data_IF_530866302234
#
_entry.id   IF_530866302234
#
_cell.length_a   1.000
_cell.length_b   1.000
_cell.length_c   1.000
_cell.angle_alpha   90.00
_cell.angle_beta   90.00
_cell.angle_gamma   90.00
#
_symmetry.space_group_name_H-M   'P 1'
#
loop_
_entity.id
_entity.type
_entity.pdbx_description
1 polymer ?
#
# COMPACT_ATOMS: atom_id res chain seq x y z
N UNK A 1 21.12 -21.95 21.57
CA UNK A 1 20.75 -20.36 21.68
C UNK A 1 20.16 -19.91 20.32
N UNK A 2 19.87 -19.39 19.68
CA UNK A 2 19.49 -19.34 18.27
C UNK A 2 19.85 -17.69 17.83
N UNK A 3 20.59 -17.62 17.31
CA UNK A 3 21.42 -16.80 16.85
C UNK A 3 20.69 -15.65 16.78
N UNK A 4 20.18 -14.32 17.11
CA UNK A 4 19.26 -13.37 16.71
C UNK A 4 20.29 -12.62 15.78
N UNK A 5 19.09 -12.36 14.24
CA UNK A 5 20.04 -11.85 12.97
C UNK A 5 20.28 -10.30 13.91
N UNK A 6 21.30 -9.46 13.80
CA UNK A 6 21.88 -8.22 13.96
C UNK A 6 21.11 -7.14 13.80
N UNK A 7 19.98 -7.47 12.49
CA UNK A 7 19.33 -6.74 11.85
C UNK A 7 18.17 -7.73 11.53
N UNK A 8 16.80 -7.25 11.83
CA UNK A 8 15.51 -7.51 11.07
C UNK A 8 14.70 -6.56 10.69
N UNK A 9 14.01 -6.74 9.50
CA UNK A 9 12.77 -5.75 9.18
C UNK A 9 11.27 -5.85 10.18
N UNK A 10 11.41 -5.00 10.71
CA UNK A 10 9.97 -5.05 11.08
C UNK A 10 8.37 -4.45 10.13
N UNK A 11 9.35 -3.57 9.21
CA UNK A 11 8.58 -3.69 7.90
C UNK A 11 8.68 -2.91 7.27
N UNK A 12 8.57 -3.12 5.51
CA UNK A 12 8.73 -2.33 4.44
C UNK A 12 7.36 -1.97 3.30
N UNK A 13 7.40 -1.09 3.27
CA UNK A 13 6.20 -0.36 2.82
C UNK A 13 6.81 0.64 1.18
N UNK A 14 6.22 -0.42 0.06
CA UNK A 14 6.81 -0.18 -0.97
C UNK A 14 5.49 1.06 -1.64
N UNK A 15 5.89 2.77 -1.62
CA UNK A 15 4.73 3.54 -2.53
C UNK A 15 4.90 3.92 -3.55
N UNK A 16 4.20 3.92 -4.70
CA UNK A 16 4.00 4.25 -5.83
C UNK A 16 3.51 5.30 -5.71
N UNK A 17 5.12 6.38 -6.08
CA UNK A 17 4.45 8.16 -5.58
C UNK A 17 4.09 8.17 -6.79
N UNK A 18 4.67 7.86 -8.44
CA UNK A 18 3.82 8.25 -9.18
C UNK A 18 4.15 7.49 -10.63
N UNK A 19 3.49 7.22 -11.61
CA UNK A 19 3.30 6.06 -12.57
C UNK A 19 3.26 6.60 -13.79
N UNK A 20 3.55 6.88 -15.08
CA UNK A 20 2.47 7.00 -15.99
C UNK A 20 3.40 5.60 -17.42
N UNK A 21 3.34 6.29 -18.50
CA UNK A 21 3.50 5.22 -19.53
C UNK A 21 5.12 5.06 -19.95
N UNK A 22 6.56 5.95 -19.28
CA UNK A 22 7.49 5.74 -19.35
C UNK A 22 8.08 5.60 -18.38
N UNK A 23 7.51 5.88 -17.16
CA UNK A 23 8.58 5.47 -16.00
C UNK A 23 7.25 5.28 -14.25
N UNK A 24 7.94 4.88 -13.50
CA UNK A 24 7.38 5.10 -12.25
C UNK A 24 8.33 5.36 -11.20
N UNK A 25 7.99 5.62 -10.33
CA UNK A 25 9.09 6.55 -8.93
C UNK A 25 8.24 5.62 -7.81
N UNK A 26 8.69 4.96 -6.93
CA UNK A 26 8.50 4.12 -6.10
C UNK A 26 9.57 4.71 -4.39
N UNK A 27 8.93 4.77 -3.56
CA UNK A 27 9.60 5.25 -2.58
C UNK A 27 9.02 3.94 -1.20
N UNK A 28 10.45 3.44 -0.59
CA UNK A 28 9.90 2.15 -0.22
C UNK A 28 10.51 2.55 1.07
N UNK A 29 9.60 2.71 2.22
CA UNK A 29 9.92 3.16 3.45
C UNK A 29 10.17 1.84 4.40
N UNK A 30 11.06 1.25 4.80
CA UNK A 30 11.72 0.75 5.60
C UNK A 30 11.63 0.83 6.88
N UNK A 31 11.00 -0.31 8.22
CA UNK A 31 11.96 0.07 9.30
C UNK A 31 12.40 -1.23 9.64
N UNK A 32 13.23 -1.14 10.98
CA UNK A 32 14.23 -2.29 11.15
C UNK A 32 13.93 -2.32 12.81
N UNK A 33 14.17 -3.54 13.14
CA UNK A 33 14.84 -4.18 14.58
C UNK A 33 16.37 -4.22 14.82
N UNK A 34 17.01 -3.62 15.15
CA UNK A 34 18.60 -4.03 15.86
C UNK A 34 18.96 -4.02 16.83
N UNK A 35 20.08 -5.02 17.75
CA UNK A 35 20.19 -5.27 18.51
C UNK A 35 21.68 -4.88 18.97
N UNK A 36 21.94 -3.80 18.02
CA UNK A 36 23.20 -2.74 18.53
C UNK A 36 22.48 -1.68 18.51
N UNK A 37 23.34 -1.03 19.29
CA UNK A 37 22.80 0.42 20.02
C UNK A 37 23.35 1.75 18.77
N UNK A 38 24.09 1.40 18.00
CA UNK A 38 24.45 2.29 16.43
C UNK A 38 23.07 2.28 15.80
N UNK A 39 22.05 3.13 15.78
CA UNK A 39 21.06 3.46 14.97
C UNK A 39 21.49 3.58 13.84
N UNK A 40 22.56 4.16 13.27
CA UNK A 40 23.01 5.55 12.04
C UNK A 40 24.20 4.31 11.63
N UNK A 41 23.38 3.16 11.43
CA UNK A 41 24.92 1.74 10.41
C UNK A 41 24.27 1.95 9.18
N UNK A 42 25.20 2.11 8.26
CA UNK A 42 24.51 2.15 7.08
C UNK A 42 24.67 0.70 6.51
N UNK A 43 23.58 0.17 5.50
CA UNK A 43 22.74 -0.91 5.22
C UNK A 43 22.67 -1.06 3.86
N UNK A 44 23.67 -1.60 3.20
CA UNK A 44 22.86 -2.21 1.94
C UNK A 44 21.24 -2.53 1.51
N UNK A 45 21.14 -2.46 1.01
CA UNK A 45 20.03 -2.82 0.33
C UNK A 45 19.32 -3.25 -1.41
N UNK A 46 19.14 -4.97 -1.21
CA UNK A 46 19.07 -4.80 -2.10
C UNK A 46 17.21 -5.29 -2.77
N UNK A 47 16.71 -4.78 -3.64
CA UNK A 47 15.38 -4.51 -4.04
C UNK A 47 15.77 -5.36 -5.65
N UNK A 48 14.57 -6.92 -5.48
CA UNK A 48 14.25 -7.19 -6.63
C UNK A 48 12.77 -7.24 -7.13
N UNK A 49 12.20 -6.82 -7.78
CA UNK A 49 11.12 -7.10 -9.29
C UNK A 49 10.60 -7.85 -9.95
N UNK A 50 10.06 -8.86 -10.20
CA UNK A 50 10.02 -9.36 -10.74
C UNK A 50 8.47 -9.44 -11.26
N UNK A 51 8.37 -8.95 -12.34
CA UNK A 51 6.79 -8.35 -13.19
C UNK A 51 6.67 -9.43 -13.87
N UNK A 52 5.23 -9.23 -14.56
CA UNK A 52 4.77 -10.18 -15.71
C UNK A 52 5.55 -10.12 -16.89
N UNK A 53 5.65 -11.99 -17.34
CA UNK A 53 6.44 -11.96 -18.43
C UNK A 53 7.96 -12.04 -18.13
N UNK A 54 8.29 -12.44 -16.62
CA UNK A 54 9.64 -12.92 -15.99
C UNK A 54 10.42 -11.63 -15.99
N UNK A 55 9.91 -10.49 -16.33
CA UNK A 55 11.07 -9.02 -16.18
C UNK A 55 11.10 -8.68 -15.25
N UNK A 56 12.71 -9.09 -15.13
CA UNK A 56 13.51 -8.50 -13.68
C UNK A 56 13.86 -7.25 -13.23
N UNK A 57 13.50 -6.52 -12.37
CA UNK A 57 14.13 -5.59 -12.33
C UNK A 57 15.11 -5.45 -10.93
N UNK A 58 16.22 -4.74 -10.80
CA UNK A 58 17.05 -5.07 -9.40
C UNK A 58 17.51 -3.89 -9.37
N UNK A 59 17.17 -2.96 -7.92
CA UNK A 59 18.15 -2.10 -7.10
C UNK A 59 18.95 -2.31 -5.97
N UNK A 60 20.09 -1.78 -6.01
CA UNK A 60 20.76 -2.11 -5.20
C UNK A 60 21.25 -0.43 -4.17
N UNK A 61 20.79 -0.13 -3.20
CA UNK A 61 22.02 1.12 -2.61
C UNK A 61 21.98 1.40 -1.39
N UNK A 62 23.25 1.49 -0.84
CA UNK A 62 23.86 2.12 0.36
C UNK A 62 22.68 2.92 1.38
N UNK A 63 22.02 2.60 2.69
CA UNK A 63 21.39 3.57 2.95
C UNK A 63 21.53 3.60 4.80
N UNK A 64 21.02 4.67 4.83
CA UNK A 64 21.66 5.10 6.48
C UNK A 64 20.30 5.01 7.39
N UNK A 65 20.22 4.19 8.33
CA UNK A 65 18.98 4.03 8.91
C UNK A 65 19.20 5.22 9.96
N UNK A 66 18.29 5.86 9.97
CA UNK A 66 17.78 6.63 11.09
C UNK A 66 16.59 6.65 12.28
N UNK A 67 17.01 6.35 13.81
CA UNK A 67 15.74 5.72 14.28
C UNK A 67 15.71 4.52 13.94
N UNK A 68 16.12 3.91 13.10
CA UNK A 68 15.74 2.30 12.55
C UNK A 68 15.11 2.53 11.76
N UNK A 69 14.77 3.48 10.35
CA UNK A 69 14.20 3.65 9.64
C UNK A 69 14.84 4.31 8.21
N UNK A 70 14.38 3.65 7.36
CA UNK A 70 15.31 4.54 5.75
C UNK A 70 14.16 5.06 4.72
N UNK A 71 14.04 5.88 4.00
CA UNK A 71 13.01 6.11 2.87
C UNK A 71 14.32 5.51 1.53
N UNK A 72 14.18 4.76 0.96
CA UNK A 72 14.63 4.48 -1.12
C UNK A 72 13.44 4.87 -1.60
N UNK A 73 14.40 6.19 -2.25
CA UNK A 73 13.62 6.19 -3.87
C UNK A 73 14.40 5.45 -5.00
N UNK A 74 13.52 4.99 -5.61
CA UNK A 74 14.25 4.30 -7.11
C UNK A 74 13.15 4.50 -8.04
N UNK A 75 13.53 4.32 -9.58
CA UNK A 75 12.88 4.76 -10.45
C UNK A 75 12.89 3.82 -11.70
N UNK A 76 11.53 3.12 -12.35
CA UNK A 76 11.42 2.32 -13.17
C UNK A 76 11.29 2.36 -14.50
N UNK A 77 11.61 2.58 -15.72
CA UNK A 77 11.25 2.79 -16.82
C UNK A 77 10.55 1.87 -17.56
N UNK A 78 9.60 2.09 -18.55
CA UNK A 78 8.35 1.37 -19.19
C UNK A 78 7.34 0.54 -18.45
N UNK A 79 7.13 1.11 -17.37
CA UNK A 79 6.11 0.18 -16.26
C UNK A 79 5.18 -0.42 -16.96
N UNK A 80 5.05 -1.85 -16.33
CA UNK A 80 3.46 -2.06 -16.51
C UNK A 80 2.50 -2.27 -15.43
N UNK A 81 1.72 -1.06 -16.21
CA UNK A 81 0.53 -0.90 -15.05
C UNK A 81 -0.55 -2.01 -14.60
N UNK A 82 -0.99 -1.54 -13.54
CA UNK A 82 -1.94 -2.23 -13.19
C UNK A 82 -3.27 -1.13 -13.56
N UNK A 83 -4.21 -2.10 -13.95
CA UNK A 83 -5.33 -1.16 -13.95
C UNK A 83 -6.63 -1.80 -13.29
N UNK A 84 -7.75 -0.88 -12.90
CA UNK A 84 -8.79 -1.94 -12.76
C UNK A 84 -9.49 -2.31 -13.95
N UNK A 85 -10.55 -3.82 -13.63
CA UNK A 85 -11.35 -4.65 -14.30
C UNK A 85 -11.95 -3.72 -15.75
N UNK A 86 -11.91 -3.57 -17.18
CA UNK A 86 -12.57 -2.69 -18.31
C UNK A 86 -11.47 -1.66 -18.52
N UNK A 87 -10.63 -1.24 -17.62
CA UNK A 87 -9.65 -0.35 -18.06
C UNK A 87 -8.12 -0.45 -18.46
N UNK A 88 -8.00 -2.09 -18.53
CA UNK A 88 -6.53 -2.66 -18.78
C UNK A 88 -6.06 -3.75 -18.20
N UNK A 89 -5.11 -3.82 -18.16
CA UNK A 89 -4.70 -5.47 -17.39
C UNK A 89 -3.74 -5.19 -15.92
N UNK A 90 -4.13 -6.16 -14.91
CA UNK A 90 -3.99 -5.72 -13.15
C UNK A 90 -2.89 -6.90 -13.43
N UNK A 91 -1.37 -6.03 -14.18
CA UNK A 91 -0.37 -6.49 -13.82
C UNK A 91 0.76 -6.07 -11.98
N UNK A 92 1.36 -7.28 -12.19
CA UNK A 92 1.27 -7.41 -10.89
C UNK A 92 2.82 -8.07 -10.64
N UNK A 93 3.88 -6.96 -9.54
CA UNK A 93 5.16 -7.57 -9.42
C UNK A 93 5.02 -7.95 -8.33
N UNK A 94 5.97 -8.91 -8.11
CA UNK A 94 6.42 -9.84 -6.85
C UNK A 94 7.60 -8.86 -6.62
N UNK A 95 7.33 -8.15 -5.45
CA UNK A 95 8.66 -7.27 -4.61
C UNK A 95 9.31 -8.00 -3.64
N UNK A 96 10.52 -8.05 -3.63
CA UNK A 96 11.60 -8.04 -2.24
C UNK A 96 12.28 -7.67 -2.23
N UNK A 97 12.57 -6.94 -0.76
CA UNK A 97 13.52 -5.89 -0.71
C UNK A 97 14.46 -7.24 0.62
N UNK A 98 15.60 -6.91 0.58
CA UNK A 98 16.76 -7.97 1.38
C UNK A 98 18.24 -6.69 1.90
N UNK A 99 17.73 -6.64 3.42
CA UNK A 99 18.65 -6.41 4.08
C UNK A 99 20.21 -7.12 3.48
N UNK A 100 20.99 -6.26 3.63
CA UNK A 100 22.39 -7.16 3.28
C UNK A 100 23.36 -6.21 4.22
N UNK A 101 24.81 -6.97 4.49
CA UNK A 101 26.04 -6.73 5.30
C UNK A 101 26.98 -7.34 4.79
N UNK A 102 27.38 -6.26 3.88
CA UNK A 102 28.80 -7.22 2.80
C UNK A 102 27.71 -8.08 1.93
N UNK A 103 28.53 -8.87 1.66
CA UNK A 103 27.34 -9.63 0.49
C UNK A 103 26.59 -10.97 0.98
N UNK A 104 26.43 -10.48 2.38
CA UNK A 104 25.45 -11.52 3.44
C UNK A 104 23.91 -11.11 3.47
N UNK A 105 23.46 -11.59 3.01
CA UNK A 105 21.48 -11.74 2.98
C UNK A 105 21.06 -11.97 4.68
N UNK A 106 20.87 -10.78 5.09
CA UNK A 106 20.45 -10.53 6.84
C UNK A 106 19.03 -11.27 6.89
N UNK A 107 18.12 -9.98 6.28
CA UNK A 107 16.76 -10.53 6.21
C UNK A 107 15.89 -9.79 4.93
N UNK A 108 14.95 -10.68 4.82
CA UNK A 108 13.97 -10.17 3.49
C UNK A 108 12.77 -10.12 3.93
N UNK A 109 12.21 -9.34 3.05
CA UNK A 109 10.73 -9.09 2.93
C UNK A 109 10.21 -8.72 1.58
N UNK A 110 8.95 -9.73 1.36
CA UNK A 110 8.40 -9.68 0.04
C UNK A 110 6.69 -9.09 -0.01
N UNK A 111 6.10 -8.62 -1.09
CA UNK A 111 4.59 -8.18 -1.24
C UNK A 111 4.48 -8.37 -2.51
N UNK A 112 3.14 -8.74 -2.85
CA UNK A 112 2.83 -8.19 -4.14
C UNK A 112 2.24 -7.18 -4.61
N UNK A 113 3.48 -5.96 -5.53
CA UNK A 113 2.89 -5.09 -5.67
C UNK A 113 2.12 -4.35 -7.09
N UNK A 114 1.18 -3.64 -7.51
CA UNK A 114 0.74 -3.00 -9.01
C UNK A 114 1.29 -1.69 -8.31
N UNK A 115 1.71 -1.38 -10.02
CA UNK A 115 1.80 -0.11 -10.34
C UNK A 115 1.13 0.92 -10.98
N UNK A 116 0.30 1.55 -9.90
CA UNK A 116 -0.84 2.60 -10.66
C UNK A 116 -1.00 3.52 -9.54
N UNK A 117 -2.05 4.48 -10.25
CA UNK A 117 -2.12 6.35 -9.24
C UNK A 117 -3.56 5.91 -9.22
N UNK A 118 -4.04 5.86 -8.35
CA UNK A 118 -5.59 6.52 -7.49
C UNK A 118 -5.46 7.80 -6.94
N UNK A 119 -6.78 8.81 -7.65
CA UNK A 119 -6.52 10.02 -7.02
C UNK A 119 -8.09 10.61 -7.24
N UNK A 120 -8.23 11.59 -6.11
CA UNK A 120 -9.83 12.33 -5.94
C UNK A 120 -9.15 13.36 -7.13
N UNK A 121 -10.29 13.70 -7.94
CA UNK A 121 -9.67 15.38 -8.50
C UNK A 121 -9.96 16.16 -7.55
N UNK A 122 -8.67 17.25 -7.92
CA UNK A 122 -8.73 18.30 -6.60
C UNK A 122 -10.69 19.33 -7.41
N UNK A 123 -10.93 19.60 -5.67
CA UNK A 123 -12.03 21.21 -6.37
C UNK A 123 -13.27 20.26 -6.76
N UNK A 124 -13.22 19.04 -7.07
CA UNK A 124 -15.15 18.67 -7.19
C UNK A 124 -15.13 17.84 -6.31
N UNK A 125 -16.75 18.57 -6.26
CA UNK A 125 -17.36 17.74 -4.75
C UNK A 125 -18.47 16.29 -4.99
N UNK A 126 -17.40 15.41 -4.39
CA UNK A 126 -17.72 14.19 -4.61
C UNK A 126 -18.22 13.57 -5.71
N UNK A 127 -17.19 12.15 -6.16
CA UNK A 127 -17.10 10.93 -6.67
C UNK A 127 -16.34 10.21 -8.02
N UNK A 128 -15.62 11.14 -8.52
CA UNK A 128 -14.93 10.52 -9.43
C UNK A 128 -14.13 10.27 -8.95
N UNK A 129 -13.54 8.81 -9.17
CA UNK A 129 -11.71 8.70 -9.00
C UNK A 129 -11.05 8.78 -10.24
N UNK A 130 -9.60 8.89 -10.16
CA UNK A 130 -9.25 9.08 -11.77
C UNK A 130 -7.89 8.00 -11.37
N UNK A 131 -7.85 7.02 -12.01
CA UNK A 131 -6.91 5.93 -12.18
C UNK A 131 -6.16 6.00 -13.19
N UNK A 132 -4.65 6.29 -13.18
CA UNK A 132 -3.56 6.21 -13.97
C UNK A 132 -4.06 7.63 -14.57
N UNK A 133 -4.81 8.70 -14.42
CA UNK A 133 -5.27 9.90 -14.81
C UNK A 133 -6.25 9.79 -15.54
N UNK A 134 -7.02 8.42 -15.76
CA UNK A 134 -8.58 8.26 -16.66
C UNK A 134 -9.28 8.53 -15.39
N UNK A 135 -10.98 8.60 -15.38
CA UNK A 135 -11.66 8.58 -14.91
C UNK A 135 -12.28 7.09 -15.07
N UNK A 136 -12.32 6.73 -13.59
CA UNK A 136 -13.45 5.31 -13.21
C UNK A 136 -14.38 5.93 -12.50
N UNK A 137 -15.47 4.85 -13.12
CA UNK A 137 -16.97 4.93 -13.12
C UNK A 137 -17.38 3.49 -12.47
N UNK A 138 -18.23 3.79 -11.49
CA UNK A 138 -18.74 2.33 -10.64
C UNK A 138 -20.11 2.76 -10.28
N UNK A 139 -21.04 1.59 -10.61
CA UNK A 139 -22.18 1.52 -10.12
C UNK A 139 -22.45 1.49 -8.98
N UNK A 140 -22.15 0.96 -8.25
CA UNK A 140 -22.59 0.36 -6.63
C UNK A 140 -21.62 0.69 -5.76
N UNK A 141 -21.80 0.91 -4.54
CA UNK A 141 -21.07 0.57 -3.66
C UNK A 141 -21.14 -0.86 -2.41
N UNK A 142 -20.40 -1.75 -2.60
CA UNK A 142 -20.81 -3.33 -2.03
C UNK A 142 -20.01 -2.80 -0.49
N UNK A 143 -20.75 -2.48 0.57
CA UNK A 143 -20.10 -3.14 1.78
C UNK A 143 -19.71 -4.33 2.08
N UNK A 144 -18.09 -4.58 2.61
CA UNK A 144 -17.37 -5.48 3.23
C UNK A 144 -17.56 -5.60 4.78
N UNK A 145 -18.48 -6.46 5.37
CA UNK A 145 -18.52 -6.40 6.69
C UNK A 145 -17.81 -7.84 7.59
N UNK A 146 -17.33 -7.53 8.75
CA UNK A 146 -16.26 -8.97 9.12
C UNK A 146 -17.53 -10.19 9.01
N UNK A 147 -18.16 -10.11 9.38
CA UNK A 147 -19.22 -11.30 9.09
C UNK A 147 -19.23 -12.20 7.72
N UNK A 148 -18.88 -11.35 6.64
CA UNK A 148 -18.62 -11.95 5.36
C UNK A 148 -17.14 -12.71 4.52
N UNK A 149 -16.79 -13.35 6.02
CA UNK A 149 -15.91 -14.44 6.05
C UNK A 149 -15.84 -15.38 4.70
N UNK A 150 -16.83 -15.50 3.88
CA UNK A 150 -16.93 -16.37 2.62
C UNK A 150 -17.48 -15.98 1.75
N UNK A 151 -17.75 -14.43 1.33
CA UNK A 151 -17.81 -13.68 0.16
C UNK A 151 -16.94 -13.52 -0.81
N UNK A 152 -16.63 -14.38 -1.71
CA UNK A 152 -16.33 -14.66 -2.62
C UNK A 152 -16.74 -13.41 -3.43
N UNK A 153 -15.75 -12.50 -4.13
CA UNK A 153 -16.05 -11.07 -3.97
C UNK A 153 -17.43 -10.92 -5.03
N UNK A 154 -18.90 -10.24 -4.28
CA UNK A 154 -19.88 -10.44 -5.11
C UNK A 154 -19.88 -9.17 -6.64
N UNK A 155 -19.36 -8.91 -6.90
CA UNK A 155 -18.73 -7.51 -6.83
C UNK A 155 -18.25 -7.66 -8.94
N UNK A 156 -19.74 -6.86 -9.69
CA UNK A 156 -19.45 -7.20 -10.69
C UNK A 156 -17.95 -6.00 -11.02
N UNK A 157 -17.29 -6.08 -12.42
CA UNK A 157 -16.20 -5.57 -12.61
C UNK A 157 -16.71 -3.83 -12.08
N UNK A 158 -18.02 -3.45 -11.93
CA UNK A 158 -18.28 -1.96 -11.98
C UNK A 158 -18.95 -1.87 -10.26
N UNK A 159 -17.95 -2.25 -9.62
CA UNK A 159 -18.31 -2.21 -8.19
C UNK A 159 -17.49 -1.36 -7.49
N UNK A 160 -17.22 -0.62 -6.44
CA UNK A 160 -16.26 -0.39 -5.46
C UNK A 160 -16.65 -1.06 -4.45
N UNK A 161 -15.72 -1.69 -3.75
CA UNK A 161 -15.45 -2.46 -2.22
C UNK A 161 -15.51 -1.76 -1.36
N UNK A 162 -16.11 -1.30 -0.27
CA UNK A 162 -16.17 -0.93 1.02
C UNK A 162 -15.67 -1.66 2.23
N UNK A 163 -14.38 -1.83 2.83
CA UNK A 163 -13.81 -2.57 3.61
C UNK A 163 -14.68 -1.69 5.23
N UNK A 164 -15.65 -2.12 5.75
CA UNK A 164 -16.47 -1.50 7.05
C UNK A 164 -15.79 -1.29 8.10
N UNK A 165 -15.85 -0.52 8.99
CA UNK A 165 -15.47 -0.75 10.20
C UNK A 165 -14.26 -1.99 10.80
N UNK A 166 -13.58 -2.29 9.85
CA UNK A 166 -12.42 -3.54 10.58
C UNK A 166 -11.44 -3.93 8.94
N UNK A 167 -10.50 -3.81 8.85
CA UNK A 167 -9.69 -4.10 8.11
C UNK A 167 -9.35 -5.17 7.17
N UNK A 168 -10.77 -6.34 6.92
CA UNK A 168 -10.34 -7.48 6.70
C UNK A 168 -8.76 -8.34 6.54
N UNK A 169 -9.35 -9.52 5.34
CA UNK A 169 -8.06 -10.74 5.46
C UNK A 169 -7.08 -9.82 4.36
N UNK A 170 -5.88 -10.17 4.70
CA UNK A 170 -5.42 -10.03 3.01
C UNK A 170 -5.74 -10.76 2.08
N UNK A 171 -6.53 -12.06 2.35
CA UNK A 171 -6.63 -12.90 1.01
C UNK A 171 -7.98 -11.68 0.48
N UNK A 172 -8.36 -10.56 0.94
CA UNK A 172 -9.36 -10.06 0.35
C UNK A 172 -8.81 -8.95 -0.54
N UNK A 173 -8.04 -8.62 -0.39
CA UNK A 173 -7.22 -7.41 -0.89
C UNK A 173 -6.10 -8.49 -2.43
N UNK A 174 -5.43 -9.27 -1.73
CA UNK A 174 -5.15 -9.83 -3.27
C UNK A 174 -6.05 -10.03 -4.43
N UNK A 175 -7.62 -11.38 -3.88
CA UNK A 175 -8.25 -11.24 -4.56
C UNK A 175 -8.81 -9.68 -5.10
N UNK A 176 -8.85 -8.01 -4.77
CA UNK A 176 -9.16 -7.71 -5.26
C UNK A 176 -8.00 -7.12 -6.47
N UNK A 177 -7.53 -7.44 -5.87
CA UNK A 177 -5.83 -6.86 -6.89
C UNK A 177 -5.71 -7.41 -8.12
N UNK A 178 -6.18 -8.84 -7.99
CA UNK A 178 -6.18 -9.66 -9.06
C UNK A 178 -7.08 -9.89 -10.32
N UNK A 179 -8.48 -8.98 -9.49
CA UNK A 179 -9.82 -9.00 -9.94
C UNK A 179 -9.82 -7.68 -10.76
N UNK A 180 -8.93 -6.63 -10.55
CA UNK A 180 -9.11 -5.71 -10.88
C UNK A 180 -10.29 -4.51 -10.16
N UNK A 181 -10.95 -5.30 -8.98
CA UNK A 181 -11.67 -4.29 -8.33
C UNK A 181 -11.03 -3.38 -7.17
N UNK A 182 -11.72 -2.10 -7.59
CA UNK A 182 -11.13 -1.17 -6.62
C UNK A 182 -11.59 -1.08 -5.29
N UNK A 183 -11.06 -0.84 -4.07
CA UNK A 183 -11.88 -0.56 -2.70
C UNK A 183 -11.30 0.66 -1.59
N UNK A 184 -12.16 0.71 -1.19
CA UNK A 184 -11.73 1.97 0.03
C UNK A 184 -11.97 1.27 1.59
N UNK A 185 -10.66 1.74 2.22
CA UNK A 185 -10.54 1.01 3.56
C UNK A 185 -11.25 2.03 4.85
N UNK A 186 -11.98 1.63 5.37
CA UNK A 186 -13.32 2.24 6.74
C UNK A 186 -12.17 2.22 7.73
N UNK A 187 -11.19 3.20 8.51
CA UNK A 187 -10.65 3.36 9.47
C UNK A 187 -11.57 3.01 10.45
N UNK A 188 -11.93 1.60 11.68
CA UNK A 188 -12.18 1.81 12.79
C UNK A 188 -12.23 2.68 13.64
N UNK A 189 -12.80 3.67 13.99
CA UNK A 189 -12.81 4.84 14.48
C UNK A 189 -12.99 4.56 16.35
N UNK A 190 -13.20 3.69 16.95
CA UNK A 190 -13.71 3.21 18.26
C UNK A 190 -12.51 3.64 19.47
N UNK A 191 -12.47 4.83 19.74
CA UNK A 191 -11.49 5.03 20.77
C UNK A 191 -10.81 3.78 21.38
N UNK A 192 -9.54 3.39 21.44
CA UNK A 192 -8.69 2.85 21.85
C UNK A 192 -7.38 3.28 22.57
N UNK A 193 -6.99 2.32 23.45
CA UNK A 193 -5.21 2.96 23.78
C UNK A 193 -4.36 2.67 22.64
N UNK A 194 -4.52 1.39 21.77
CA UNK A 194 -3.88 1.27 20.79
C UNK A 194 -3.84 1.50 19.35
N UNK A 195 -4.87 2.41 19.14
CA UNK A 195 -5.17 3.04 17.78
C UNK A 195 -4.05 3.33 16.83
N UNK A 196 -3.46 4.03 17.34
CA UNK A 196 -2.24 4.41 16.53
C UNK A 196 -1.59 3.35 16.06
N UNK A 197 -1.18 2.08 17.05
CA UNK A 197 -0.53 0.63 16.64
C UNK A 197 -0.56 -0.12 15.70
N UNK A 198 -2.46 0.47 16.03
CA UNK A 198 -2.78 -0.41 15.09
C UNK A 198 -3.08 -0.01 13.34
N UNK A 199 -3.27 0.89 13.35
CA UNK A 199 -3.08 2.10 12.10
C UNK A 199 -1.71 1.87 11.62
N UNK A 200 -0.71 1.86 12.36
CA UNK A 200 0.68 1.73 11.59
C UNK A 200 0.48 0.60 11.25
N UNK A 201 -0.07 -0.61 11.80
CA UNK A 201 0.29 -2.26 11.35
C UNK A 201 -0.58 -2.54 9.63
N UNK A 202 -1.56 -1.53 9.60
CA UNK A 202 -2.92 -1.89 8.94
C UNK A 202 -2.24 -1.14 7.65
N UNK A 203 -1.84 -0.47 7.79
CA UNK A 203 -0.90 0.83 6.67
C UNK A 203 0.67 -0.17 6.36
N UNK A 204 1.25 -0.74 6.87
CA UNK A 204 2.40 -1.04 6.48
C UNK A 204 1.76 -2.75 6.31
N UNK A 205 0.55 -2.94 6.31
CA UNK A 205 0.06 -4.65 5.44
C UNK A 205 -0.52 -4.08 4.03
N UNK A 206 -1.19 -2.65 4.20
CA UNK A 206 -2.13 -2.43 2.76
C UNK A 206 -1.69 -1.69 1.81
N UNK A 207 -0.90 -0.77 1.90
CA UNK A 207 -0.10 0.33 1.36
C UNK A 207 0.44 -0.07 0.18
N UNK A 208 0.79 -1.63 -0.03
CA UNK A 208 1.14 -2.04 -1.60
C UNK A 208 -0.10 -2.62 -2.29
N UNK A 209 -1.25 -2.84 -2.05
CA UNK A 209 -2.41 -3.22 -2.68
C UNK A 209 -2.81 -1.86 -4.10
N UNK A 210 -2.62 -2.46 -5.24
CA UNK A 210 -3.29 -1.63 -5.95
C UNK A 210 -4.76 -0.97 -5.88
N UNK A 211 -5.27 -1.77 -5.52
CA UNK A 211 -7.16 -1.92 -5.48
C UNK A 211 -6.75 -1.31 -4.14
N UNK A 212 -6.35 -0.85 -3.54
CA UNK A 212 -6.80 0.67 -2.02
C UNK A 212 -7.04 1.45 -2.42
N UNK A 213 -8.11 1.96 -3.40
CA UNK A 213 -7.90 3.51 -3.36
C UNK A 213 -7.90 4.73 -2.67
N UNK A 214 -8.13 4.21 -1.30
CA UNK A 214 -7.84 5.09 0.09
C UNK A 214 -8.22 4.75 0.74
N UNK A 215 -8.44 5.71 1.70
CA UNK A 215 -8.75 5.78 3.48
C UNK A 215 -9.89 6.34 3.64
N UNK A 216 -10.79 5.80 4.07
CA UNK A 216 -12.00 6.22 4.82
C UNK A 216 -12.01 6.38 6.45
N UNK A 217 -12.04 7.51 6.67
CA UNK A 217 -11.61 7.96 8.37
C UNK A 217 -13.05 9.29 8.42
N UNK A 218 -14.03 8.44 8.15
CA UNK A 218 -15.63 9.63 9.22
C UNK A 218 -15.21 10.11 10.39
N UNK A 219 -16.43 10.76 10.63
CA UNK A 219 -16.71 11.66 11.75
C UNK A 219 -15.61 13.10 11.67
N UNK A 220 -16.53 13.82 12.17
CA UNK A 220 -15.33 15.58 12.38
C UNK A 220 -14.88 15.53 14.22
N UNK A 221 -14.50 14.69 14.67
CA UNK A 221 -13.51 14.58 16.21
C UNK A 221 -12.32 14.69 15.83
N UNK A 222 -11.99 15.20 17.30
CA UNK A 222 -10.51 15.48 17.17
C UNK A 222 -9.52 14.23 16.77
N UNK A 223 -10.41 12.90 17.65
CA UNK A 223 -9.43 11.57 17.17
C UNK A 223 -9.45 11.45 15.78
N UNK A 224 -10.96 11.39 14.98
CA UNK A 224 -10.58 11.01 13.86
C UNK A 224 -9.61 12.16 12.85
N UNK A 225 -9.62 13.00 13.10
CA UNK A 225 -8.76 13.84 12.67
C UNK A 225 -7.28 14.01 12.75
N UNK A 226 -6.69 13.23 14.01
CA UNK A 226 -5.43 12.48 14.37
C UNK A 226 -5.09 11.88 13.66
N UNK A 227 -5.98 10.75 13.25
CA UNK A 227 -5.74 9.41 12.59
C UNK A 227 -5.76 10.07 11.01
N UNK A 228 -6.57 11.09 10.64
CA UNK A 228 -6.54 11.38 9.49
C UNK A 228 -5.07 11.40 8.86
N UNK A 229 -4.70 12.53 10.00
CA UNK A 229 -2.99 13.41 9.72
C UNK A 229 -2.33 12.38 9.74
N UNK A 230 -2.30 11.18 10.77
CA UNK A 230 -1.76 9.93 10.88
C UNK A 230 -1.31 9.17 9.69
N UNK A 231 -2.33 8.97 9.10
CA UNK A 231 -2.64 7.91 7.46
C UNK A 231 -2.11 9.22 6.76
N UNK A 232 -2.13 10.72 6.50
CA UNK A 232 -1.42 10.87 5.37
C UNK A 232 0.29 11.19 5.54
N UNK A 233 0.70 10.88 6.71
CA UNK A 233 2.55 10.61 6.73
C UNK A 233 3.02 9.15 6.44
N UNK A 234 1.53 8.47 6.72
CA UNK A 234 2.39 6.56 6.87
C UNK A 234 2.24 6.35 5.26
N UNK A 235 0.82 7.27 4.90
CA UNK A 235 0.67 6.79 3.11
C UNK A 235 0.22 7.52 2.25
N UNK A 236 1.15 8.42 2.15
CA UNK A 236 0.99 9.91 1.09
C UNK A 236 0.42 9.76 -0.06
N UNK A 237 0.33 8.42 -0.31
CA UNK A 237 0.23 8.25 -1.86
C UNK A 237 -1.69 7.68 -2.06
N UNK A 238 -2.15 7.97 -0.72
CA UNK A 238 -3.77 7.52 -1.01
C UNK A 238 -4.71 8.67 -0.67
N UNK A 239 -5.37 8.73 -1.06
CA UNK A 239 -6.48 9.87 -0.39
C UNK A 239 -7.63 9.30 0.40
N UNK A 240 -7.50 11.00 1.12
CA UNK A 240 -8.35 9.92 2.55
C UNK A 240 -9.61 11.12 2.43
N UNK A 241 -10.53 10.11 2.19
CA UNK A 241 -11.98 10.47 2.17
C UNK A 241 -12.42 10.57 3.56
N UNK A 242 -13.43 11.53 3.92
CA UNK A 242 -14.09 11.99 4.76
C UNK A 242 -15.82 11.80 4.53
N UNK A 243 -16.47 11.79 3.23
CA UNK A 243 -17.25 11.16 2.66
C UNK A 243 -17.02 10.39 1.66
N UNK A 244 -18.35 8.99 1.53
CA UNK A 244 -17.94 8.22 0.56
C UNK A 244 -18.17 8.71 -0.67
N UNK A 245 -17.37 8.46 -1.89
CA UNK A 245 -17.58 8.74 -3.20
C UNK A 245 -18.85 8.74 -3.35
N UNK A 246 -19.70 9.36 -4.55
CA UNK A 246 -21.09 8.94 -5.30
C UNK A 246 -20.86 8.05 -6.36
N UNK A 247 -21.77 7.36 -6.28
CA UNK A 247 -21.83 6.04 -7.20
C UNK A 247 -22.34 7.19 -8.71
N UNK A 248 -22.08 6.80 -10.12
CA UNK A 248 -22.32 7.06 -11.65
C UNK A 248 -23.97 6.78 -11.93
#
# INVERSE_FOLDING_TARGET
MKNRKPIAFRSARPLVRYVDEDQAVIDTIVSVVTTKKDQDAPVDVHIRMTGPRGRVITVQKGVTLRDGAAMIRFEIGDPRRWWPAGMGDQELYEFCITLLAGDEAMDSWQTTLGLTSVRSPEGQSEGALLVNGREYSFQSIVAVDPDDERSVLPASSDSLLLVRDHFGPDILYDAADRAGILLIQSVPLKPRNDADFVVNREVDRLAAHPSLAGWLVGDETRFSDRIAHRLHHLDPTRYIFRTLPMAS
#
